data_IF_341798358017
#
_entry.id   IF_341798358017
#
_cell.length_a   1.000
_cell.length_b   1.000
_cell.length_c   1.000
_cell.angle_alpha   90.00
_cell.angle_beta   90.00
_cell.angle_gamma   90.00
#
_symmetry.space_group_name_H-M   'P 1'
#
loop_
_entity.id
_entity.type
_entity.pdbx_description
1 polymer ?
#
# COMPACT_ATOMS: atom_id res chain seq x y z
N UNK A 1 10.57 -4.70 13.03
CA UNK A 1 9.00 -5.10 12.89
C UNK A 1 8.77 -6.36 13.88
N UNK A 2 7.61 -5.45 14.81
CA UNK A 2 7.10 -6.31 15.74
C UNK A 2 6.09 -7.57 14.82
N UNK A 3 5.33 -8.15 15.43
CA UNK A 3 4.27 -9.16 14.94
C UNK A 3 2.97 -7.96 14.72
N UNK A 4 2.33 -7.18 15.48
CA UNK A 4 1.27 -6.25 15.26
C UNK A 4 1.81 -5.49 13.95
N UNK A 5 3.26 -4.59 14.14
CA UNK A 5 3.42 -4.35 13.06
C UNK A 5 3.48 -4.47 11.72
N UNK A 6 3.58 -5.78 11.66
CA UNK A 6 3.64 -6.83 10.36
C UNK A 6 2.51 -7.33 10.44
N UNK A 7 1.36 -7.55 10.96
CA UNK A 7 -0.17 -7.88 11.27
C UNK A 7 -0.62 -6.59 10.52
N UNK A 8 -0.51 -5.25 10.71
CA UNK A 8 -0.93 -3.90 10.53
C UNK A 8 -0.69 -3.86 8.53
N UNK A 9 0.36 -3.69 8.61
CA UNK A 9 1.68 -3.68 7.04
C UNK A 9 0.69 -4.65 6.24
N UNK A 10 0.69 -5.86 6.89
CA UNK A 10 -0.09 -6.88 5.98
C UNK A 10 -1.51 -6.73 5.52
N UNK A 11 -2.33 -5.70 6.31
CA UNK A 11 -3.83 -5.67 6.38
C UNK A 11 -3.89 -4.63 5.18
N UNK A 12 -2.50 -3.66 5.20
CA UNK A 12 -2.92 -2.34 4.34
C UNK A 12 -2.64 -2.84 2.72
N UNK A 13 -1.42 -3.64 2.99
CA UNK A 13 -0.78 -4.11 1.69
C UNK A 13 -1.91 -4.71 1.04
N UNK A 14 -2.86 -5.77 1.85
CA UNK A 14 -4.04 -6.40 1.13
C UNK A 14 -5.48 -5.54 0.83
N UNK A 15 -5.57 -4.54 1.34
CA UNK A 15 -6.25 -3.56 1.10
C UNK A 15 -6.30 -2.58 -0.29
N UNK A 16 -4.74 -2.67 -0.16
CA UNK A 16 -4.24 -2.02 -1.40
C UNK A 16 -4.06 -2.84 -2.70
N UNK A 17 -3.41 -3.76 -2.59
CA UNK A 17 -4.20 -4.70 -3.38
C UNK A 17 -5.33 -5.20 -4.24
N UNK A 18 -6.34 -5.18 -3.32
CA UNK A 18 -7.85 -5.38 -3.58
C UNK A 18 -8.22 -4.02 -4.07
N UNK A 19 -8.03 -2.80 -3.93
CA UNK A 19 -8.12 -1.68 -4.82
C UNK A 19 -7.61 -1.65 -6.38
N UNK A 20 -6.26 -1.63 -5.80
CA UNK A 20 -5.88 -2.05 -7.39
C UNK A 20 -6.49 -3.30 -8.59
N UNK A 21 -6.88 -4.36 -7.84
CA UNK A 21 -7.53 -5.59 -8.59
C UNK A 21 -8.83 -4.64 -9.07
N UNK A 22 -10.01 -4.17 -8.13
CA UNK A 22 -11.27 -3.74 -8.54
C UNK A 22 -10.81 -2.58 -9.63
N UNK A 23 -9.60 -1.65 -9.67
CA UNK A 23 -9.35 -0.70 -10.67
C UNK A 23 -8.93 -1.39 -12.00
N UNK A 24 -8.18 -2.59 -12.18
CA UNK A 24 -7.85 -3.35 -13.14
C UNK A 24 -9.04 -3.63 -14.11
N UNK A 25 -10.28 -4.26 -13.11
CA UNK A 25 -11.78 -4.85 -12.98
C UNK A 25 -12.26 -3.89 -14.16
N UNK A 26 -12.21 -2.40 -13.89
CA UNK A 26 -12.88 -1.44 -14.29
C UNK A 26 -11.58 -0.81 -14.47
N UNK A 27 -11.27 -0.10 -15.52
CA UNK A 27 -10.21 1.21 -15.25
C UNK A 27 -11.31 2.81 -16.20
N UNK A 28 -11.13 3.26 -14.74
CA UNK A 28 -11.78 4.72 -14.69
C UNK A 28 -10.73 5.76 -14.21
N UNK A 29 -10.87 6.90 -14.82
CA UNK A 29 -9.82 7.78 -14.39
C UNK A 29 -9.85 8.86 -13.09
N UNK A 30 -11.36 8.31 -12.22
CA UNK A 30 -11.56 8.58 -11.19
C UNK A 30 -10.90 7.71 -10.78
N UNK A 31 -11.12 6.25 -10.28
CA UNK A 31 -10.59 5.50 -9.79
C UNK A 31 -8.85 4.97 -9.99
N UNK A 32 -8.66 5.48 -11.02
CA UNK A 32 -6.74 5.74 -10.77
C UNK A 32 -6.57 7.10 -10.58
N UNK A 33 -7.23 7.97 -10.07
CA UNK A 33 -6.92 9.07 -9.54
C UNK A 33 -6.98 8.96 -7.61
N UNK A 34 -7.88 7.91 -7.70
CA UNK A 34 -8.27 7.91 -6.29
C UNK A 34 -7.19 6.52 -5.68
N UNK A 35 -6.57 5.46 -6.61
CA UNK A 35 -5.49 4.55 -6.12
C UNK A 35 -3.97 4.88 -6.19
N UNK A 36 -4.03 5.95 -7.18
CA UNK A 36 -2.78 6.52 -7.35
C UNK A 36 -2.16 7.53 -5.92
N UNK A 37 -3.51 8.10 -5.11
CA UNK A 37 -3.58 8.95 -4.44
C UNK A 37 -3.24 8.22 -2.85
N UNK A 38 -3.61 7.30 -3.02
CA UNK A 38 -3.53 6.24 -1.59
C UNK A 38 -2.31 5.51 -2.03
N UNK A 39 -1.19 5.37 -2.95
CA UNK A 39 -0.13 5.04 -3.31
C UNK A 39 0.66 5.75 -2.71
N UNK A 40 0.46 6.98 -3.37
CA UNK A 40 1.59 7.84 -2.25
C UNK A 40 1.59 8.43 -1.44
N UNK A 41 0.31 8.04 -0.65
CA UNK A 41 -0.17 8.31 0.66
C UNK A 41 1.10 7.39 1.48
N UNK A 42 0.74 6.68 0.81
CA UNK A 42 1.08 5.22 1.38
C UNK A 42 2.92 4.96 1.20
N UNK A 43 3.33 5.59 0.34
CA UNK A 43 5.22 5.94 -0.43
C UNK A 43 5.35 6.85 0.55
N UNK A 44 4.29 8.16 0.95
CA UNK A 44 4.95 9.08 1.99
C UNK A 44 5.28 8.35 3.32
N UNK A 45 4.25 7.83 3.65
CA UNK A 45 4.47 7.02 5.05
C UNK A 45 5.35 6.18 5.40
N UNK A 46 5.55 4.98 4.38
CA UNK A 46 7.01 4.31 4.17
C UNK A 46 8.24 4.91 4.08
N UNK A 47 8.24 6.19 3.59
CA UNK A 47 9.34 7.18 3.46
C UNK A 47 9.41 7.85 4.71
N UNK A 48 8.88 8.37 5.18
CA UNK A 48 9.36 8.72 6.76
C UNK A 48 9.06 8.35 8.08
N UNK A 49 9.07 6.60 7.56
CA UNK A 49 9.36 5.56 8.79
C UNK A 49 7.70 5.15 9.35
N UNK A 50 6.99 6.03 9.24
CA UNK A 50 5.30 5.97 9.74
C UNK A 50 5.07 4.39 9.37
N UNK A 51 5.62 3.76 8.60
CA UNK A 51 5.33 2.08 7.63
C UNK A 51 6.53 1.67 8.13
N UNK A 52 6.56 0.66 8.87
CA UNK A 52 7.43 -0.51 8.76
C UNK A 52 7.27 -1.39 7.57
N UNK A 53 8.29 -1.94 6.80
CA UNK A 53 7.93 -2.51 5.56
C UNK A 53 8.83 -3.93 5.96
N UNK A 54 8.75 -4.78 5.96
CA UNK A 54 9.51 -5.80 6.33
C UNK A 54 10.50 -6.21 5.47
N UNK A 55 11.69 -6.47 5.56
CA UNK A 55 12.91 -6.35 4.93
C UNK A 55 12.93 -7.01 3.61
N UNK A 56 12.56 -8.19 3.75
CA UNK A 56 12.07 -9.35 2.84
C UNK A 56 11.61 -8.63 1.46
N UNK A 57 10.83 -7.35 1.99
CA UNK A 57 9.99 -6.74 0.60
C UNK A 57 10.89 -5.29 0.09
N UNK A 58 11.83 -4.99 0.73
CA UNK A 58 12.55 -3.96 0.78
C UNK A 58 13.56 -4.20 -0.22
N UNK A 59 14.54 -3.96 -1.07
CA UNK A 59 15.40 -3.99 -2.32
C UNK A 59 16.51 -2.87 -1.40
N UNK A 60 17.49 -3.70 -0.97
CA UNK A 60 18.68 -3.19 -0.72
C UNK A 60 19.13 -2.60 -1.54
#
# INVERSE_FOLDING_TARGET
MSKTNRLDWSKQITLMNERIKHFQANPGQEQLDAVVTELKAYAEAARSGGIEIPARFTVN
#
